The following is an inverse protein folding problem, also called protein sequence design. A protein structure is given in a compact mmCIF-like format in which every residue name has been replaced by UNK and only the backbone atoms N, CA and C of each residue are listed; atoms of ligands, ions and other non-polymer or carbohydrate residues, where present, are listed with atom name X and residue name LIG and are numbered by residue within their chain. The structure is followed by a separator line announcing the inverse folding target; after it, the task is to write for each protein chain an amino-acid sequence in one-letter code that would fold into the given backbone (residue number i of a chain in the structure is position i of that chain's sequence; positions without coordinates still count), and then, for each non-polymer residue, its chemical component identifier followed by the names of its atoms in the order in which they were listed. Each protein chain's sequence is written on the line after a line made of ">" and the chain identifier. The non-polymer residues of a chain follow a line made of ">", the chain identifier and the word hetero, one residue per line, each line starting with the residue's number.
data_IF_055444084363
#
_entry.id   IF_055444084363
#
_cell.length_a   1.000
_cell.length_b   1.000
_cell.length_c   1.000
_cell.angle_alpha   90.00
_cell.angle_beta   90.00
_cell.angle_gamma   90.00
#
_symmetry.space_group_name_H-M   'P 1'
#
loop_
_entity.id
_entity.type
_entity.pdbx_description
1 polymer ?
#
# COMPACT_ATOMS: atom_id res chain seq x y z
N UNK A 1 -39.76 0.87 47.63
CA UNK A 1 -39.56 2.12 48.34
C UNK A 1 -38.70 3.11 46.94
N UNK A 2 -38.33 4.52 47.38
CA UNK A 2 -37.63 4.72 46.81
C UNK A 2 -36.09 4.88 46.08
N UNK A 3 -35.87 4.09 46.91
CA UNK A 3 -34.28 2.99 47.06
C UNK A 3 -34.01 2.23 46.07
N UNK A 4 -35.48 1.51 46.09
CA UNK A 4 -35.14 -0.01 44.71
C UNK A 4 -35.27 0.29 43.70
N UNK A 5 -35.51 1.37 43.13
CA UNK A 5 -35.49 1.80 41.72
C UNK A 5 -34.55 2.38 41.37
N UNK A 6 -34.00 3.28 42.44
CA UNK A 6 -32.21 3.44 42.46
C UNK A 6 -31.24 2.26 42.00
N UNK A 7 -31.61 1.44 42.58
CA UNK A 7 -30.01 0.04 42.76
C UNK A 7 -30.92 -0.88 41.58
N UNK A 8 -32.07 -0.94 41.23
CA UNK A 8 -32.23 -1.69 40.04
C UNK A 8 -31.46 -0.59 38.91
N UNK A 9 -32.29 0.84 38.77
CA UNK A 9 -31.14 1.97 37.65
C UNK A 9 -29.74 1.63 37.65
N UNK A 10 -29.15 1.51 38.74
CA UNK A 10 -27.38 1.31 38.90
C UNK A 10 -27.28 0.04 38.45
N UNK A 11 -28.02 -1.01 38.54
CA UNK A 11 -27.50 -2.32 38.42
C UNK A 11 -27.79 -2.38 36.93
N UNK A 12 -29.05 -2.22 36.45
CA UNK A 12 -28.96 -2.27 35.04
C UNK A 12 -27.90 -1.33 33.72
N UNK A 13 -27.55 -0.21 34.33
CA UNK A 13 -26.62 0.47 33.86
C UNK A 13 -25.40 0.21 33.92
N UNK A 14 -25.02 -0.74 35.59
CA UNK A 14 -23.84 -1.44 35.20
C UNK A 14 -23.72 -2.50 33.79
N UNK A 15 -25.07 -3.55 34.07
CA UNK A 15 -25.00 -4.30 33.00
C UNK A 15 -25.06 -3.80 31.28
N UNK A 16 -25.22 -2.57 31.15
CA UNK A 16 -25.09 -2.34 29.72
C UNK A 16 -24.10 -1.81 29.44
N UNK A 17 -23.19 -0.85 30.45
CA UNK A 17 -21.81 -0.76 30.21
C UNK A 17 -20.82 -2.10 30.12
N UNK A 18 -21.26 -2.73 31.10
CA UNK A 18 -20.68 -4.59 30.81
C UNK A 18 -20.71 -4.91 30.05
N UNK A 19 -21.88 -4.85 29.05
CA UNK A 19 -22.52 -5.30 27.93
C UNK A 19 -21.66 -4.55 27.10
N UNK A 20 -21.51 -3.18 26.94
CA UNK A 20 -21.06 -2.56 25.86
C UNK A 20 -19.12 -2.96 25.94
N UNK A 21 -18.47 -2.62 26.89
CA UNK A 21 -17.72 -3.29 27.60
C UNK A 21 -17.29 -4.20 26.73
N UNK A 22 -18.28 -5.72 26.73
CA UNK A 22 -18.17 -6.87 26.22
C UNK A 22 -18.04 -6.91 24.81
N UNK A 23 -18.57 -5.61 24.30
CA UNK A 23 -18.50 -5.78 22.82
C UNK A 23 -17.34 -5.22 22.27
N UNK A 24 -16.94 -4.18 22.57
CA UNK A 24 -15.03 -3.78 22.35
C UNK A 24 -14.42 -5.24 22.59
N UNK A 25 -14.46 -6.15 23.82
CA UNK A 25 -13.40 -6.88 23.53
C UNK A 25 -13.28 -8.23 23.19
N UNK A 26 -14.43 -8.10 21.98
CA UNK A 26 -15.08 -9.27 20.84
C UNK A 26 -13.74 -9.21 19.59
N UNK A 27 -12.96 -10.77 19.47
CA UNK A 27 -12.20 -9.84 17.90
C UNK A 27 -12.96 -9.99 16.60
N UNK A 28 -14.52 -9.65 16.98
CA UNK A 28 -15.66 -9.51 15.26
C UNK A 28 -15.52 -7.66 15.90
N UNK A 29 -15.43 -7.22 16.40
CA UNK A 29 -15.37 -5.49 16.83
C UNK A 29 -13.97 -5.14 16.35
N UNK A 30 -12.54 -5.79 16.16
CA UNK A 30 -11.55 -5.55 16.11
C UNK A 30 -12.02 -5.69 14.46
N UNK A 31 -12.60 -6.64 13.39
CA UNK A 31 -12.70 -6.80 12.35
C UNK A 31 -13.32 -5.95 11.75
N UNK A 32 -14.51 -4.68 12.68
CA UNK A 32 -15.43 -4.24 12.16
C UNK A 32 -14.72 -2.99 11.88
N UNK A 33 -13.92 -2.22 13.04
CA UNK A 33 -12.66 -1.42 13.34
C UNK A 33 -11.60 -1.54 13.05
N UNK A 34 -11.13 -2.61 12.23
CA UNK A 34 -10.08 -3.08 11.71
C UNK A 34 -10.28 -1.62 10.21
N UNK A 35 -9.36 -0.68 10.04
CA UNK A 35 -9.40 0.28 9.35
C UNK A 35 -8.23 -0.75 8.31
N UNK A 36 -8.91 -2.29 8.02
CA UNK A 36 -7.77 -2.92 7.25
C UNK A 36 -7.89 -2.57 5.93
N UNK A 37 -7.01 -1.94 5.08
CA UNK A 37 -7.45 -2.23 3.57
C UNK A 37 -8.03 -3.08 2.61
N UNK A 38 -8.71 -3.09 2.03
CA UNK A 38 -9.38 -4.39 1.25
C UNK A 38 -7.97 -4.83 0.29
N UNK A 39 -7.63 -6.39 0.71
CA UNK A 39 -6.60 -6.97 0.13
C UNK A 39 -7.00 -7.49 -1.36
N UNK A 40 -8.16 -7.25 -1.67
CA UNK A 40 -8.29 -7.01 -3.59
C UNK A 40 -8.71 -5.55 -4.60
N UNK A 41 -8.03 -4.43 -3.54
CA UNK A 41 -8.10 -3.59 -4.14
C UNK A 41 -6.35 -2.69 -3.44
N UNK A 42 -6.16 -3.42 -2.42
CA UNK A 42 -4.67 -2.61 -2.23
C UNK A 42 -3.38 -3.96 -1.82
N UNK A 43 -2.55 -3.60 -2.23
CA UNK A 43 -1.24 -4.36 -2.10
C UNK A 43 -1.17 -4.64 -0.96
N UNK A 44 -1.88 -5.17 -0.69
CA UNK A 44 -1.82 -5.85 1.09
C UNK A 44 -0.69 -7.01 1.62
N UNK A 45 -1.18 -8.00 0.62
CA UNK A 45 0.35 -9.10 0.41
C UNK A 45 2.17 -8.88 0.32
N UNK A 46 1.85 -7.98 -0.68
CA UNK A 46 2.71 -7.10 -1.10
C UNK A 46 3.55 -6.28 -0.21
N UNK A 47 3.06 -5.46 0.17
CA UNK A 47 3.23 -5.04 1.33
C UNK A 47 3.94 -5.45 2.41
N UNK A 48 3.45 -6.79 3.24
CA UNK A 48 4.09 -7.70 3.91
C UNK A 48 5.78 -8.04 3.28
N UNK A 49 5.44 -8.42 2.38
CA UNK A 49 6.84 -8.82 1.04
C UNK A 49 7.31 -7.73 1.26
N UNK A 50 7.42 -6.06 0.98
CA UNK A 50 8.13 -5.37 0.92
C UNK A 50 8.62 -4.62 2.39
N UNK A 51 8.17 -5.18 3.49
CA UNK A 51 8.36 -4.78 5.11
C UNK A 51 9.88 -5.69 5.34
N UNK A 52 9.70 -7.27 4.99
CA UNK A 52 10.62 -8.25 4.89
C UNK A 52 12.04 -7.69 4.50
N UNK A 53 11.43 -7.80 2.97
CA UNK A 53 12.97 -7.26 1.94
C UNK A 53 13.51 -6.11 2.44
N UNK A 54 12.67 -4.86 2.83
CA UNK A 54 13.00 -3.94 3.51
C UNK A 54 14.10 -3.97 5.16
N UNK A 55 13.34 -5.13 5.83
CA UNK A 55 14.24 -5.33 6.86
C UNK A 55 15.37 -5.97 7.55
N UNK A 56 15.47 -7.13 5.77
CA UNK A 56 16.73 -8.02 5.59
C UNK A 56 17.84 -6.52 4.65
N UNK A 57 17.51 -5.64 4.60
CA UNK A 57 18.34 -4.60 3.61
C UNK A 57 18.53 -5.26 1.79
N UNK A 58 17.60 -5.73 1.10
CA UNK A 58 17.46 -6.31 0.21
C UNK A 58 16.69 -5.17 -0.79
N UNK A 59 15.88 -4.62 -0.19
CA UNK A 59 14.78 -3.38 -1.04
C UNK A 59 15.19 -2.23 -0.29
N UNK A 60 15.27 -1.38 -1.47
CA UNK A 60 16.32 0.41 -0.95
C UNK A 60 15.51 1.18 -1.82
N UNK A 61 15.80 2.32 -2.15
CA UNK A 61 15.87 3.28 -3.12
C UNK A 61 14.77 3.81 -3.68
N UNK A 62 14.72 4.32 -4.78
CA UNK A 62 13.35 4.65 -5.43
C UNK A 62 12.66 3.90 -5.81
N UNK A 63 11.00 3.55 -6.00
CA UNK A 63 9.94 2.99 -6.10
C UNK A 63 9.02 3.66 -7.05
N UNK A 64 8.76 3.04 -8.57
CA UNK A 64 7.76 3.10 -9.29
C UNK A 64 6.33 2.56 -8.46
N UNK A 65 5.30 3.23 -8.22
CA UNK A 65 4.67 2.41 -8.00
C UNK A 65 3.11 2.78 -9.18
N UNK A 66 1.86 2.59 -9.55
CA UNK A 66 0.84 2.60 -10.10
C UNK A 66 0.35 3.70 -9.31
N UNK A 67 -0.12 5.14 -9.71
CA UNK A 67 -1.23 6.10 -8.98
C UNK A 67 -1.76 5.54 -8.02
N UNK A 68 -3.01 4.49 -7.58
CA UNK A 68 -3.53 3.44 -7.38
C UNK A 68 -2.66 3.08 -5.68
N UNK A 69 -1.80 2.48 -5.83
CA UNK A 69 -1.04 2.12 -4.76
C UNK A 69 -0.14 2.74 -3.92
N UNK A 70 0.38 4.01 -4.55
CA UNK A 70 1.20 5.32 -3.95
C UNK A 70 0.87 6.02 -3.00
N UNK A 71 0.06 6.12 -2.61
CA UNK A 71 -0.53 6.80 -1.66
C UNK A 71 -0.74 5.72 -0.54
N UNK A 72 -0.86 4.56 -0.39
CA UNK A 72 -0.91 3.24 0.57
C UNK A 72 0.44 2.70 0.31
N UNK A 73 1.15 2.96 -0.23
CA UNK A 73 2.51 2.75 0.29
C UNK A 73 3.97 3.93 0.68
N UNK A 74 3.43 4.90 0.67
CA UNK A 74 3.52 6.29 1.19
C UNK A 74 3.05 5.89 2.96
N UNK A 75 1.42 5.82 2.71
CA UNK A 75 1.13 5.84 4.68
C UNK A 75 1.75 4.72 5.09
N UNK A 76 2.22 3.21 4.67
CA UNK A 76 2.56 2.36 5.00
C UNK A 76 4.26 2.33 5.00
N UNK A 77 5.08 3.00 4.32
CA UNK A 77 6.29 3.07 4.49
C UNK A 77 6.71 4.69 4.62
N UNK A 78 6.36 5.42 4.59
CA UNK A 78 7.15 6.70 4.49
C UNK A 78 7.70 6.79 5.90
N UNK A 79 9.08 7.25 6.09
CA UNK A 79 9.92 8.12 4.99
C UNK A 79 10.93 7.05 4.48
N UNK A 80 11.10 5.67 4.72
CA UNK A 80 11.52 4.72 4.44
C UNK A 80 11.50 4.34 3.15
N UNK A 81 10.49 4.46 2.56
CA UNK A 81 10.27 4.30 0.86
C UNK A 81 10.14 5.62 0.17
N UNK A 82 10.93 5.81 -1.09
CA UNK A 82 10.37 6.91 -1.77
C UNK A 82 9.39 6.56 -3.05
N UNK A 83 8.64 7.04 -2.99
CA UNK A 83 7.70 6.93 -3.98
C UNK A 83 7.76 7.84 -5.68
N UNK A 84 8.12 7.33 -6.46
CA UNK A 84 8.70 8.25 -7.87
C UNK A 84 7.55 9.53 -7.91
N UNK A 85 6.26 9.33 -7.71
CA UNK A 85 5.66 10.28 -7.12
C UNK A 85 5.04 10.21 -6.17
N UNK A 86 5.13 11.26 -5.27
CA UNK A 86 3.59 11.16 -3.79
C UNK A 86 2.43 12.09 -4.77
N UNK A 87 1.30 12.36 -3.96
CA UNK A 87 0.26 12.69 -4.48
C UNK A 87 -0.19 13.98 -4.54
N UNK A 88 0.93 14.95 -4.03
CA UNK A 88 1.61 16.17 -4.50
C UNK A 88 1.65 16.82 -5.45
N UNK A 89 0.30 16.78 -6.25
CA UNK A 89 0.23 17.37 -8.45
C UNK A 89 1.17 18.39 -8.15
N UNK A 90 0.81 19.37 -7.50
CA UNK A 90 1.20 21.15 -7.13
C UNK A 90 2.67 20.96 -6.93
N UNK A 91 3.40 20.10 -6.71
CA UNK A 91 4.83 20.38 -6.45
C UNK A 91 5.18 19.89 -7.98
N UNK A 92 4.97 19.25 -9.08
CA UNK A 92 5.13 18.63 -10.18
C UNK A 92 4.76 19.66 -11.06
N UNK A 93 3.82 20.38 -11.42
CA UNK A 93 2.92 21.36 -12.18
C UNK A 93 4.15 22.18 -13.22
N UNK A 94 5.15 22.31 -12.64
CA UNK A 94 6.02 23.14 -13.78
C UNK A 94 7.16 21.55 -14.52
N UNK A 95 6.88 20.51 -14.03
CA UNK A 95 7.95 19.54 -14.16
C UNK A 95 7.06 18.74 -15.25
N UNK A 96 8.41 17.76 -16.15
CA UNK A 96 7.43 16.78 -16.87
C UNK A 96 7.47 15.30 -16.00
N UNK A 97 7.50 15.00 -14.60
CA UNK A 97 7.08 13.83 -14.15
C UNK A 97 5.89 13.23 -14.06
N UNK A 98 4.61 14.59 -14.21
CA UNK A 98 3.61 14.21 -14.71
C UNK A 98 3.07 13.23 -15.55
N UNK A 99 3.91 13.48 -16.82
CA UNK A 99 3.89 13.48 -17.95
C UNK A 99 4.52 12.01 -18.12
N UNK A 100 5.73 12.24 -17.38
CA UNK A 100 6.73 10.40 -17.30
C UNK A 100 5.60 9.71 -16.68
N UNK A 101 4.73 9.86 -15.70
CA UNK A 101 4.13 8.95 -15.04
C UNK A 101 3.11 8.32 -15.74
N UNK A 102 2.56 9.23 -16.62
CA UNK A 102 1.45 8.54 -17.49
C UNK A 102 1.72 8.05 -18.97
N UNK A 103 3.40 8.61 -19.14
CA UNK A 103 3.83 7.42 -19.75
C UNK A 103 4.49 5.94 -19.74
N UNK A 104 4.32 6.11 -18.28
CA UNK A 104 5.06 4.58 -18.07
C UNK A 104 3.88 4.35 -17.65
N UNK A 105 2.40 4.67 -17.33
CA UNK A 105 0.96 3.96 -17.17
C UNK A 105 0.92 3.90 -18.39
N UNK A 106 1.06 4.20 -19.24
CA UNK A 106 0.87 3.34 -20.78
C UNK A 106 1.69 2.55 -21.38
N UNK A 107 2.81 2.62 -20.51
CA UNK A 107 4.02 1.68 -21.33
C UNK A 107 4.87 1.99 -22.48
N UNK A 108 4.87 3.38 -22.78
CA UNK A 108 4.91 3.85 -24.31
C UNK A 108 6.90 3.57 -23.96
N UNK A 109 7.04 3.32 -25.83
CA UNK A 109 8.38 2.82 -25.76
C UNK A 109 9.39 3.41 -24.92
N UNK A 110 9.10 4.46 -24.65
CA UNK A 110 10.48 4.60 -23.42
C UNK A 110 10.30 4.77 -22.34
N UNK A 111 9.62 3.96 -21.84
CA UNK A 111 9.54 3.69 -20.31
C UNK A 111 10.77 3.37 -19.72
N UNK A 112 11.73 2.24 -19.91
CA UNK A 112 12.51 2.26 -19.27
C UNK A 112 14.01 3.37 -19.15
N UNK A 113 13.82 4.21 -20.43
CA UNK A 113 14.83 5.33 -20.39
C UNK A 113 14.21 6.44 -19.28
N UNK A 114 13.03 6.15 -18.88
CA UNK A 114 12.15 7.12 -17.84
C UNK A 114 12.31 6.22 -16.21
N UNK A 115 12.24 5.03 -16.34
CA UNK A 115 12.65 4.52 -15.27
C UNK A 115 13.89 4.77 -14.83
N UNK A 116 14.95 4.64 -16.13
CA UNK A 116 16.37 5.03 -15.70
C UNK A 116 16.70 6.29 -14.94
N UNK A 117 16.41 7.59 -16.04
CA UNK A 117 16.55 9.07 -15.50
C UNK A 117 15.81 8.97 -13.99
N UNK A 118 15.03 8.65 -13.29
CA UNK A 118 14.06 8.52 -11.96
C UNK A 118 15.13 7.51 -10.85
N UNK A 119 16.15 6.79 -11.61
CA UNK A 119 16.31 6.23 -10.78
C UNK A 119 15.88 5.16 -9.84
N UNK A 120 14.72 4.16 -10.78
CA UNK A 120 13.97 3.42 -10.06
C UNK A 120 14.40 2.08 -10.05
N UNK A 121 14.66 1.54 -8.70
CA UNK A 121 15.53 0.42 -8.07
C UNK A 121 14.39 -0.77 -8.55
N UNK A 122 13.15 -0.82 -7.97
CA UNK A 122 11.59 -1.51 -8.13
C UNK A 122 10.49 -0.95 -8.31
N UNK A 123 9.69 -1.86 -8.92
CA UNK A 123 8.54 -1.36 -9.11
C UNK A 123 7.26 -2.46 -8.21
N UNK A 124 5.92 -1.43 -8.05
CA UNK A 124 4.32 -1.92 -7.39
C UNK A 124 3.72 -1.96 -8.57
N UNK A 125 3.08 -2.87 -9.47
CA UNK A 125 2.35 -2.58 -10.44
C UNK A 125 1.68 -3.64 -10.13
N UNK A 126 0.35 -3.52 -10.99
CA UNK A 126 -0.96 -4.28 -10.94
C UNK A 126 -0.53 -5.77 -11.55
N UNK A 127 -1.22 -6.95 -11.25
CA UNK A 127 -0.84 -8.07 -12.14
C UNK A 127 -1.31 -7.85 -13.68
N UNK A 128 -0.36 -8.20 -14.42
CA UNK A 128 -0.41 -8.51 -16.64
C UNK A 128 -0.34 -7.00 -16.56
N UNK A 129 -0.33 -5.61 -15.79
CA UNK A 129 -0.15 -4.28 -16.68
C UNK A 129 0.70 -4.36 -17.94
N UNK A 130 0.55 -4.02 -18.99
CA UNK A 130 1.38 -3.92 -20.28
C UNK A 130 3.06 -3.50 -19.74
N UNK A 131 3.09 -2.57 -19.15
CA UNK A 131 4.61 -2.43 -18.28
C UNK A 131 5.55 -3.35 -17.53
N UNK A 132 4.50 -3.90 -16.89
CA UNK A 132 5.13 -5.62 -16.16
C UNK A 132 5.93 -6.38 -17.22
N UNK A 133 4.81 -7.05 -18.42
CA UNK A 133 5.21 -7.57 -19.32
C UNK A 133 6.48 -7.08 -20.23
N UNK A 134 6.35 -5.93 -20.46
CA UNK A 134 7.49 -5.59 -21.17
C UNK A 134 8.77 -5.68 -20.16
N UNK A 135 9.01 -4.69 -19.40
CA UNK A 135 9.85 -5.28 -18.46
C UNK A 135 10.46 -6.34 -17.79
N UNK A 136 9.53 -7.38 -17.98
CA UNK A 136 10.34 -9.04 -17.76
C UNK A 136 10.90 -9.22 -19.06
N UNK A 137 9.83 -9.00 -20.22
CA UNK A 137 10.39 -9.53 -21.74
C UNK A 137 11.94 -8.54 -22.00
N UNK A 138 11.89 -7.58 -21.44
CA UNK A 138 13.46 -6.98 -21.25
C UNK A 138 14.86 -7.86 -20.56
N UNK A 139 14.33 -8.90 -19.94
CA UNK A 139 15.54 -9.21 -19.11
C UNK A 139 16.05 -8.32 -18.15
N UNK A 140 15.63 -7.26 -17.95
CA UNK A 140 16.67 -6.01 -16.71
C UNK A 140 15.59 -6.48 -15.64
N UNK A 141 14.33 -6.73 -15.72
CA UNK A 141 13.90 -6.85 -14.31
C UNK A 141 12.95 -8.39 -14.17
N UNK A 142 13.00 -8.98 -12.96
CA UNK A 142 12.49 -10.03 -12.52
C UNK A 142 11.01 -9.80 -11.48
N UNK A 143 9.80 -10.25 -11.34
CA UNK A 143 8.94 -10.69 -10.57
C UNK A 143 9.65 -11.02 -9.56
N UNK A 144 9.30 -10.32 -7.87
CA UNK A 144 10.02 -10.85 -6.97
C UNK A 144 9.05 -11.47 -6.33
N UNK A 145 7.52 -10.83 -6.16
CA UNK A 145 6.52 -11.55 -5.62
C UNK A 145 5.35 -10.70 -6.72
N UNK A 146 4.33 -11.43 -6.49
CA UNK A 146 2.58 -11.88 -7.41
C UNK A 146 1.87 -12.44 -6.30
N UNK A 147 0.96 -11.62 -6.25
CA UNK A 147 -0.33 -11.89 -5.47
C UNK A 147 -1.71 -11.44 -6.20
N UNK A 148 -3.06 -11.77 -5.86
CA UNK A 148 -4.35 -11.74 -6.89
C UNK A 148 -4.21 -9.93 -6.85
N UNK A 149 -3.59 -9.29 -6.33
CA UNK A 149 -3.99 -7.84 -6.37
C UNK A 149 -2.40 -7.16 -7.10
N UNK A 150 -1.61 -7.40 -6.83
CA UNK A 150 -0.33 -6.86 -7.36
C UNK A 150 1.06 -7.63 -7.54
N UNK A 151 2.02 -7.07 -8.14
CA UNK A 151 3.20 -7.72 -8.59
C UNK A 151 4.29 -6.65 -8.24
N UNK A 152 5.72 -7.49 -7.53
CA UNK A 152 6.53 -6.51 -7.82
C UNK A 152 7.64 -6.95 -8.08
N UNK A 153 8.44 -5.97 -9.04
CA UNK A 153 9.87 -6.31 -10.25
C UNK A 153 10.66 -5.72 -9.63
N UNK A 154 11.78 -6.14 -9.58
CA UNK A 154 13.34 -5.74 -9.03
C UNK A 154 14.18 -5.75 -10.08
N UNK A 155 14.82 -5.19 -10.63
CA UNK A 155 15.56 -4.75 -11.32
C UNK A 155 17.08 -5.62 -11.17
N UNK A 156 17.10 -6.17 -12.08
CA UNK A 156 18.48 -6.86 -12.29
C UNK A 156 19.92 -6.48 -12.46
N UNK A 157 20.90 -7.17 -11.78
CA UNK A 157 22.53 -6.45 -12.11
C UNK A 157 22.73 -6.18 -10.70
N UNK A 158 22.54 -5.39 -9.73
CA UNK A 158 23.53 -4.81 -8.63
C UNK A 158 24.50 -5.58 -8.12
#
# INVERSE_FOLDING_TARGET
>A
TRMDRQLNGAFVALLVVAALAGLLTQPAAAKVYGNAFSAKRFPVEAAAFIETQLAAGKLGGKVYAVDQFGGYLIYRFAPRVKVFVDGRSDLYRHSTVLDDMNRLAQARPDWAAILARYDIEWMVLQRAEPLSLMAVQSGAWQIAHADGTAQILIRQGR
#
